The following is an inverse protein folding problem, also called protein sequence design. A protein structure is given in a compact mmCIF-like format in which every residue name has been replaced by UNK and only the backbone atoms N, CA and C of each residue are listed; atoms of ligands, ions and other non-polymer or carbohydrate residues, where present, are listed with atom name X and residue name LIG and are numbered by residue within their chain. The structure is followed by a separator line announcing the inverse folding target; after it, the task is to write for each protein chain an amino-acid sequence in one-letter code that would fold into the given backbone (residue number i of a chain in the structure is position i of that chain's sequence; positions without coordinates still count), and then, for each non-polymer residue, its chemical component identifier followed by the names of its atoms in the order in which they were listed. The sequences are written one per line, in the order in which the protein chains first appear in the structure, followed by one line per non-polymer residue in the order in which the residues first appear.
data_IF_632562963511
#
_entry.id   IF_632562963511
#
_cell.length_a   1.000
_cell.length_b   1.000
_cell.length_c   1.000
_cell.angle_alpha   90.00
_cell.angle_beta   90.00
_cell.angle_gamma   90.00
#
_symmetry.space_group_name_H-M   'P 1'
#
loop_
_entity.id
_entity.type
_entity.pdbx_description
1 polymer ?
#
# COMPACT_ATOMS: atom_id res chain seq x y z
N UNK A 1 6.58 -5.11 -18.82
CA UNK A 1 6.79 -3.93 -19.74
C UNK A 1 7.79 -3.16 -18.55
N UNK A 2 8.62 -4.06 -18.01
CA UNK A 2 10.28 -3.45 -16.68
C UNK A 2 11.02 -4.61 -16.91
N UNK A 3 11.37 -5.35 -17.98
CA UNK A 3 12.43 -6.35 -17.82
C UNK A 3 13.64 -5.91 -17.41
N UNK A 4 14.18 -4.62 -18.01
CA UNK A 4 15.43 -3.99 -17.62
C UNK A 4 15.42 -4.16 -15.70
N UNK A 5 14.33 -3.83 -15.38
CA UNK A 5 13.89 -3.58 -13.85
C UNK A 5 14.36 -5.02 -13.24
N UNK A 6 13.64 -6.17 -13.62
CA UNK A 6 14.15 -7.05 -12.88
C UNK A 6 15.25 -8.06 -13.61
N UNK A 7 15.71 -8.13 -14.81
CA UNK A 7 17.02 -8.03 -14.97
C UNK A 7 18.20 -7.50 -13.97
N UNK A 8 18.14 -6.13 -13.91
CA UNK A 8 18.93 -5.35 -13.17
C UNK A 8 18.52 -6.08 -11.40
N UNK A 9 17.51 -6.08 -11.14
CA UNK A 9 17.10 -6.45 -9.54
C UNK A 9 17.69 -7.89 -9.46
N UNK A 10 17.86 -9.05 -10.53
CA UNK A 10 18.31 -10.16 -10.60
C UNK A 10 19.23 -10.54 -10.38
N UNK A 11 20.25 -9.48 -10.87
CA UNK A 11 21.99 -9.68 -10.65
C UNK A 11 22.28 -9.06 -9.14
N UNK A 12 21.55 -8.73 -8.60
CA UNK A 12 21.97 -7.99 -7.27
C UNK A 12 21.76 -9.26 -5.83
N UNK A 13 23.07 -9.62 -5.34
CA UNK A 13 22.84 -10.54 -4.10
C UNK A 13 21.49 -10.05 -3.10
N UNK A 14 20.95 -9.00 -3.45
CA UNK A 14 19.32 -9.14 -2.87
C UNK A 14 18.30 -9.98 -3.28
N UNK A 15 18.33 -10.13 -4.09
CA UNK A 15 17.56 -11.29 -4.78
C UNK A 15 17.81 -12.73 -3.75
N UNK A 16 19.25 -12.93 -4.21
CA UNK A 16 19.72 -14.51 -3.22
C UNK A 16 19.38 -14.19 -2.12
N UNK A 17 19.54 -13.32 -0.89
CA UNK A 17 19.27 -12.91 0.20
C UNK A 17 18.11 -12.99 0.60
N UNK A 18 17.24 -12.00 -0.23
CA UNK A 18 15.30 -12.38 0.37
C UNK A 18 14.99 -13.76 -0.74
N UNK A 19 15.22 -14.71 -1.46
CA UNK A 19 15.32 -16.00 -1.01
C UNK A 19 15.59 -16.81 -0.25
N UNK A 20 17.24 -16.41 0.52
CA UNK A 20 17.33 -17.10 1.78
C UNK A 20 16.60 -17.08 3.12
N UNK A 21 16.43 -15.39 3.27
CA UNK A 21 15.19 -15.06 4.23
C UNK A 21 13.84 -15.59 4.07
N UNK A 22 13.42 -15.64 3.15
CA UNK A 22 11.88 -16.27 2.81
C UNK A 22 11.90 -18.12 3.19
N UNK A 23 12.92 -18.20 2.63
CA UNK A 23 13.32 -20.40 2.40
C UNK A 23 13.44 -20.28 4.20
N UNK A 24 14.35 -19.87 4.57
CA UNK A 24 14.87 -19.99 6.22
C UNK A 24 13.86 -21.01 6.61
N UNK A 25 12.90 -20.27 6.96
CA UNK A 25 11.67 -21.62 7.78
C UNK A 25 10.31 -21.71 7.26
N UNK A 26 9.47 -22.33 6.84
CA UNK A 26 8.36 -22.20 6.24
C UNK A 26 7.11 -21.64 7.06
N UNK A 27 7.39 -20.79 8.08
CA UNK A 27 6.63 -20.08 8.67
C UNK A 27 6.81 -18.53 8.44
N UNK A 28 8.17 -18.20 7.55
CA UNK A 28 8.56 -17.10 7.61
C UNK A 28 7.34 -16.62 6.54
N UNK A 29 7.17 -17.18 5.43
CA UNK A 29 6.35 -16.30 4.54
C UNK A 29 4.95 -16.22 5.30
N UNK A 30 4.06 -17.12 5.63
CA UNK A 30 3.09 -16.62 6.10
C UNK A 30 3.21 -15.16 7.09
N UNK A 31 4.20 -15.13 7.86
CA UNK A 31 4.33 -14.49 9.25
C UNK A 31 4.55 -12.85 8.60
N UNK A 32 5.75 -13.02 7.33
CA UNK A 32 6.17 -11.84 7.12
C UNK A 32 4.80 -11.09 6.06
N UNK A 33 4.17 -11.60 5.29
CA UNK A 33 2.54 -11.43 5.14
C UNK A 33 1.48 -10.92 5.66
N UNK A 34 1.65 -11.79 7.17
CA UNK A 34 0.71 -10.93 8.44
C UNK A 34 1.19 -9.90 8.67
N UNK A 35 2.60 -9.42 8.95
CA UNK A 35 3.17 -7.82 9.06
C UNK A 35 2.70 -6.97 7.69
N UNK A 36 2.67 -7.80 6.75
CA UNK A 36 2.16 -6.77 5.89
C UNK A 36 0.69 -6.49 5.49
N UNK A 37 -0.16 -7.38 5.58
CA UNK A 37 -1.36 -7.27 5.68
C UNK A 37 -1.69 -6.29 7.43
N UNK A 38 -1.27 -6.64 8.02
CA UNK A 38 -1.63 -5.59 9.05
C UNK A 38 -1.13 -4.18 8.63
N UNK A 39 -0.09 -3.87 8.53
CA UNK A 39 0.22 -2.67 7.85
C UNK A 39 -0.78 -2.07 6.92
N UNK A 40 -1.07 -2.90 5.99
CA UNK A 40 -2.19 -2.46 4.88
C UNK A 40 -3.29 -1.81 5.61
N UNK A 41 -4.26 -2.41 6.61
CA UNK A 41 -4.99 -2.67 7.59
C UNK A 41 -4.89 -0.97 8.40
N UNK A 42 -3.83 -0.84 8.56
CA UNK A 42 -3.87 0.57 9.64
C UNK A 42 -3.33 1.44 8.53
N UNK A 43 -2.64 1.22 7.19
CA UNK A 43 -2.07 2.68 6.50
C UNK A 43 -3.78 2.68 5.83
N UNK A 44 -4.63 2.42 5.46
CA UNK A 44 -5.80 1.89 4.88
C UNK A 44 -6.37 3.11 6.36
N UNK A 45 -6.37 2.49 7.29
CA UNK A 45 -7.49 3.26 8.47
C UNK A 45 -6.79 4.46 8.51
N UNK A 46 -5.41 4.67 8.47
CA UNK A 46 -4.47 5.96 8.55
C UNK A 46 -5.30 7.20 7.53
N UNK A 47 -5.79 6.19 6.51
CA UNK A 47 -6.06 7.74 5.24
C UNK A 47 -8.15 7.39 4.94
N UNK A 48 -8.26 6.28 4.83
CA UNK A 48 -10.01 6.39 4.86
C UNK A 48 -10.45 7.18 6.11
N UNK A 49 -9.98 6.64 7.46
CA UNK A 49 -10.56 7.90 8.37
C UNK A 49 -10.75 9.53 8.11
N UNK A 50 -10.00 9.75 8.33
CA UNK A 50 -9.69 11.52 7.68
C UNK A 50 -10.77 11.47 6.33
N UNK A 51 -10.22 10.70 5.72
CA UNK A 51 -10.89 11.06 4.09
C UNK A 51 -12.54 11.38 4.32
N UNK A 52 -13.57 10.49 5.34
CA UNK A 52 -14.32 10.47 5.86
C UNK A 52 -14.76 11.51 6.76
N UNK A 53 -14.14 12.19 7.76
CA UNK A 53 -14.30 13.33 8.23
C UNK A 53 -14.43 14.55 7.15
N UNK A 54 -13.24 14.72 6.36
CA UNK A 54 -13.37 15.49 5.44
C UNK A 54 -14.71 15.50 4.38
N UNK A 55 -15.25 14.67 4.08
CA UNK A 55 -16.52 14.59 3.30
C UNK A 55 -17.58 14.81 3.77
N UNK A 56 -17.55 14.13 5.33
CA UNK A 56 -19.35 14.63 5.99
C UNK A 56 -18.98 15.67 6.60
N UNK A 57 -17.44 16.43 6.47
CA UNK A 57 -17.28 17.38 7.34
C UNK A 57 -18.00 17.49 8.78
N UNK A 58 -17.80 16.08 9.75
CA UNK A 58 -18.33 15.88 10.85
C UNK A 58 -17.44 15.86 12.22
N UNK A 59 -18.44 17.17 12.87
CA UNK A 59 -17.58 17.43 14.18
C UNK A 59 -17.20 16.56 14.98
N UNK A 60 -17.50 15.44 15.07
CA UNK A 60 -17.56 13.98 15.93
C UNK A 60 -16.11 13.84 15.57
N UNK A 61 -15.76 13.59 14.06
CA UNK A 61 -14.83 12.75 13.55
C UNK A 61 -13.44 13.77 13.83
N UNK A 62 -13.61 15.41 13.77
CA UNK A 62 -12.52 16.07 14.13
C UNK A 62 -12.26 16.30 15.65
N UNK A 63 -12.99 15.51 16.57
CA UNK A 63 -12.83 15.64 18.05
C UNK A 63 -12.24 14.98 18.33
N UNK A 64 -11.72 13.77 17.94
CA UNK A 64 -10.37 13.03 18.40
C UNK A 64 -9.09 13.38 18.01
N UNK A 65 -8.56 13.69 18.98
CA UNK A 65 -7.77 14.87 19.40
C UNK A 65 -6.29 13.62 18.69
N UNK A 66 -6.20 12.30 19.25
CA UNK A 66 -5.15 11.62 19.63
C UNK A 66 -5.23 11.08 18.25
N UNK A 67 -5.99 11.01 17.23
CA UNK A 67 -5.72 10.66 16.16
C UNK A 67 -5.17 11.68 14.85
N UNK A 68 -5.74 13.07 15.65
CA UNK A 68 -4.51 13.98 15.10
C UNK A 68 -3.12 14.24 15.31
N UNK A 69 -3.38 13.63 16.57
CA UNK A 69 -1.55 13.94 17.26
C UNK A 69 -0.67 12.12 16.67
N UNK A 70 -1.29 11.28 16.70
CA UNK A 70 -0.52 9.90 16.29
C UNK A 70 -1.13 9.49 15.15
N UNK A 71 -1.93 10.33 13.66
CA UNK A 71 -2.27 9.83 12.81
C UNK A 71 -0.96 9.76 11.77
N UNK A 72 -0.32 10.98 11.73
CA UNK A 72 0.45 10.67 10.74
C UNK A 72 2.06 10.06 11.18
N UNK A 73 2.12 9.76 12.05
CA UNK A 73 3.42 8.84 12.82
C UNK A 73 2.75 7.10 12.81
N UNK A 74 1.34 7.21 13.04
CA UNK A 74 0.59 5.51 12.56
C UNK A 74 0.56 5.40 10.94
N UNK A 75 1.03 6.43 10.36
CA UNK A 75 0.86 6.35 8.89
C UNK A 75 2.45 6.29 8.01
N UNK A 76 3.01 6.76 8.96
CA UNK A 76 5.01 6.39 8.75
C UNK A 76 5.08 5.22 8.91
N UNK A 77 4.70 4.10 10.52
CA UNK A 77 4.86 2.99 10.86
C UNK A 77 4.40 2.35 9.95
N UNK A 78 3.02 2.29 9.31
CA UNK A 78 2.61 1.48 8.48
C UNK A 78 3.21 1.40 6.84
N UNK A 79 3.64 2.63 6.47
CA UNK A 79 4.45 2.78 5.75
C UNK A 79 5.58 1.84 5.77
N UNK A 80 6.07 1.78 6.83
CA UNK A 80 7.65 0.88 6.89
C UNK A 80 6.85 -0.38 7.37
N UNK A 81 6.32 -0.79 7.50
CA UNK A 81 5.66 -2.05 7.98
C UNK A 81 5.53 -2.70 6.22
N UNK A 82 4.66 -2.26 5.89
CA UNK A 82 4.17 -2.33 4.43
C UNK A 82 5.42 -2.85 3.67
N UNK A 83 6.40 -1.96 3.57
CA UNK A 83 7.67 -1.64 2.77
C UNK A 83 8.57 -3.19 3.14
N UNK A 84 9.26 -2.90 4.36
CA UNK A 84 10.03 -3.89 5.08
C UNK A 84 9.14 -5.57 5.20
N UNK A 85 7.92 -5.96 4.73
CA UNK A 85 7.46 -6.73 4.57
C UNK A 85 6.82 -7.52 2.99
N UNK A 86 6.84 -6.30 2.25
CA UNK A 86 6.66 -6.33 0.98
C UNK A 86 7.39 -6.61 -0.15
N UNK A 87 8.85 -5.92 0.18
CA UNK A 87 10.53 -5.69 -0.44
C UNK A 87 10.89 -7.12 -0.44
N UNK A 88 10.79 -7.94 0.45
CA UNK A 88 11.56 -9.32 0.48
C UNK A 88 10.60 -10.45 -0.79
N UNK A 89 9.28 -10.13 -0.94
CA UNK A 89 8.26 -10.80 -1.88
C UNK A 89 8.82 -10.43 -3.21
N UNK A 90 9.00 -9.11 -3.25
CA UNK A 90 9.27 -8.59 -4.91
C UNK A 90 10.87 -8.87 -4.97
N UNK A 91 11.48 -9.02 -4.14
CA UNK A 91 12.77 -9.17 -4.47
C UNK A 91 13.38 -10.49 -4.83
N UNK A 92 12.53 -11.13 -4.00
CA UNK A 92 12.67 -13.00 -4.26
C UNK A 92 12.58 -13.48 -6.03
N UNK A 93 11.23 -12.81 -6.48
CA UNK A 93 11.02 -13.15 -8.08
C UNK A 93 10.63 -11.88 -8.70
N UNK A 94 11.42 -11.20 -8.94
CA UNK A 94 11.36 -9.88 -9.52
C UNK A 94 10.84 -9.84 -11.18
N UNK A 95 10.77 -10.81 -11.62
CA UNK A 95 9.96 -11.27 -13.32
C UNK A 95 8.66 -11.55 -12.98
N UNK A 96 8.30 -12.34 -12.47
CA UNK A 96 6.88 -12.76 -11.71
C UNK A 96 6.63 -10.94 -11.26
N UNK A 97 6.84 -9.45 -10.77
CA UNK A 97 5.87 -8.68 -10.60
C UNK A 97 6.26 -7.41 -11.58
N UNK A 98 7.00 -7.53 -12.32
CA UNK A 98 7.33 -7.02 -13.43
C UNK A 98 6.76 -7.35 -14.64
N UNK A 99 6.41 -8.92 -15.17
CA UNK A 99 5.63 -9.27 -16.01
C UNK A 99 4.35 -8.36 -15.80
N UNK A 100 3.94 -8.53 -14.72
CA UNK A 100 2.51 -8.47 -14.16
C UNK A 100 1.93 -7.05 -14.48
N UNK A 101 0.51 -7.06 -15.09
CA UNK A 101 0.05 -5.73 -15.91
C UNK A 101 -0.44 -4.54 -14.26
N UNK A 102 -1.19 -6.02 -13.81
CA UNK A 102 -1.88 -5.79 -12.68
C UNK A 102 -0.93 -4.76 -11.54
N UNK A 103 0.24 -5.80 -11.31
CA UNK A 103 1.37 -4.42 -10.48
C UNK A 103 1.71 -3.44 -10.83
N UNK A 104 2.04 -3.59 -12.11
CA UNK A 104 1.66 -1.50 -12.75
C UNK A 104 0.97 -0.98 -12.29
N UNK A 105 -0.23 -1.34 -12.78
CA UNK A 105 -1.43 -0.82 -12.05
C UNK A 105 -1.26 -0.50 -10.50
N UNK A 106 -1.22 -1.26 -9.76
CA UNK A 106 -1.17 -1.13 -8.56
C UNK A 106 0.47 -0.18 -8.21
N UNK A 107 1.13 -0.40 -8.62
CA UNK A 107 2.68 0.81 -8.53
C UNK A 107 1.95 2.42 -9.07
N UNK A 108 1.58 2.33 -10.24
CA UNK A 108 0.73 3.42 -10.47
C UNK A 108 0.07 4.15 -9.38
N UNK A 109 -1.17 3.58 -8.98
CA UNK A 109 -2.19 3.95 -7.98
C UNK A 109 -1.34 4.44 -6.37
N UNK A 110 0.06 3.15 -6.32
CA UNK A 110 0.35 3.92 -5.08
C UNK A 110 1.29 5.15 -4.66
N UNK A 111 1.98 5.88 -6.36
CA UNK A 111 2.71 6.29 -6.57
C UNK A 111 1.53 7.91 -6.47
N UNK A 112 -0.09 7.73 -7.09
CA UNK A 112 -0.82 8.78 -6.88
C UNK A 112 -1.33 9.05 -5.14
N UNK A 113 -1.88 7.49 -4.64
CA UNK A 113 -2.63 7.19 -3.47
C UNK A 113 -1.41 8.00 -2.39
N UNK A 114 -0.12 7.41 -2.44
CA UNK A 114 0.45 8.30 -1.22
C UNK A 114 0.34 9.82 -0.92
N UNK A 115 0.68 10.87 -2.59
CA UNK A 115 0.29 12.63 -2.24
C UNK A 115 -1.11 12.79 -1.79
N UNK A 116 -1.83 11.82 -1.88
CA UNK A 116 -3.65 11.86 -1.98
C UNK A 116 -3.37 11.60 -0.32
N UNK A 117 -3.08 10.77 -0.01
CA UNK A 117 -2.83 10.07 1.72
C UNK A 117 -2.39 11.39 2.43
N UNK A 118 -1.31 11.68 2.52
CA UNK A 118 -0.36 12.73 2.75
C UNK A 118 -1.09 14.26 2.99
N UNK A 119 -2.11 14.40 1.46
CA UNK A 119 -2.55 16.02 1.57
C UNK A 119 -3.84 15.35 2.45
N UNK A 120 -4.36 14.76 2.63
CA UNK A 120 -5.67 14.37 3.37
C UNK A 120 -5.34 14.40 5.06
N UNK A 121 -4.52 13.66 5.01
CA UNK A 121 -3.72 13.95 6.30
C UNK A 121 -3.10 15.48 6.81
N UNK A 122 -2.71 16.01 5.98
CA UNK A 122 -2.40 17.66 6.42
C UNK A 122 -4.00 18.34 6.41
N UNK A 123 -4.91 18.02 5.76
CA UNK A 123 -6.41 18.86 5.58
C UNK A 123 -7.00 18.58 7.06
N UNK A 124 -6.76 17.15 7.62
CA UNK A 124 -7.46 16.42 8.73
C UNK A 124 -6.73 17.51 10.00
N UNK A 125 -5.69 16.94 9.81
CA UNK A 125 -4.65 17.73 10.52
C UNK A 125 -4.50 19.12 11.26
N UNK A 126 -4.69 20.01 9.91
CA UNK A 126 -4.85 21.72 10.29
C UNK A 126 -5.90 22.01 10.09
N UNK A 127 -7.11 20.95 10.19
CA UNK A 127 -8.95 21.28 10.27
C UNK A 127 -9.10 22.20 9.18
N UNK A 128 -8.53 22.15 7.89
CA UNK A 128 -9.39 23.36 7.10
C UNK A 128 -10.80 23.72 7.08
N UNK A 129 -11.45 24.42 6.41
CA UNK A 129 -12.54 24.55 6.59
C UNK A 129 -13.41 23.79 4.97
N UNK A 130 -14.68 23.30 5.53
CA UNK A 130 -15.08 22.11 4.63
C UNK A 130 -15.25 22.70 2.92
N UNK A 131 -14.58 22.57 2.05
CA UNK A 131 -15.09 22.64 0.67
C UNK A 131 -15.28 21.98 -0.50
N UNK A 132 -15.95 22.05 -1.12
CA UNK A 132 -16.64 20.95 -2.15
C UNK A 132 -15.21 20.27 -3.05
N UNK A 133 -14.26 21.18 -2.74
CA UNK A 133 -13.02 20.41 -4.09
C UNK A 133 -12.40 19.41 -2.41
N UNK A 134 -12.24 19.94 -1.39
CA UNK A 134 -11.71 19.13 -0.13
C UNK A 134 -12.34 17.49 -0.41
N UNK A 135 -13.80 17.58 -0.10
CA UNK A 135 -14.43 16.95 -0.34
C UNK A 135 -14.33 15.82 -1.37
N UNK A 136 -14.26 16.29 -2.61
CA UNK A 136 -14.23 15.48 -3.58
C UNK A 136 -12.32 14.80 -3.46
N UNK A 137 -11.74 16.10 -2.84
CA UNK A 137 -10.15 15.25 -2.73
C UNK A 137 -10.16 13.67 -1.86
N UNK A 138 -11.27 14.00 -1.32
CA UNK A 138 -11.55 12.88 0.18
C UNK A 138 -12.07 11.33 -0.19
N UNK A 139 -13.05 12.19 -1.52
CA UNK A 139 -13.82 10.84 -2.48
C UNK A 139 -12.78 10.03 -3.22
N UNK A 140 -12.16 10.72 -4.07
CA UNK A 140 -10.69 10.54 -4.98
C UNK A 140 -9.92 9.46 -4.56
N UNK A 141 -9.34 9.79 -2.92
CA UNK A 141 -8.42 9.17 -2.10
C UNK A 141 -9.32 8.03 -1.50
N UNK A 142 -10.50 7.56 -0.96
CA UNK A 142 -10.99 6.60 -0.80
C UNK A 142 -10.94 5.59 -1.86
N UNK A 143 -11.53 6.36 -3.04
CA UNK A 143 -11.45 5.21 -4.46
C UNK A 143 -10.27 4.84 -4.45
N UNK A 144 -9.03 5.58 -4.78
CA UNK A 144 -7.86 4.87 -5.61
C UNK A 144 -7.02 3.80 -4.30
N UNK A 145 -7.57 4.40 -2.64
CA UNK A 145 -7.18 3.42 -1.95
C UNK A 145 -7.61 2.23 -1.63
N UNK A 146 -9.17 2.05 -2.15
CA UNK A 146 -9.72 1.10 -2.28
C UNK A 146 -9.25 -0.25 -3.27
N UNK A 147 -8.91 0.85 -4.75
CA UNK A 147 -8.59 -0.05 -6.08
C UNK A 147 -7.42 -0.15 -5.90
N UNK A 148 -6.29 0.13 -4.88
CA UNK A 148 -5.19 -0.53 -4.51
C UNK A 148 -5.24 -1.82 -3.14
N UNK A 149 -5.99 -1.95 -2.57
CA UNK A 149 -6.17 -3.39 -2.16
C UNK A 149 -6.48 -4.12 -2.92
N UNK A 150 -8.04 -4.10 -4.03
CA UNK A 150 -8.26 -4.84 -4.31
C UNK A 150 -7.31 -5.56 -5.70
N UNK A 151 -6.32 -4.24 -6.02
CA UNK A 151 -5.38 -4.70 -7.15
C UNK A 151 -4.38 -5.73 -6.60
N UNK A 152 -4.13 -5.33 -5.00
CA UNK A 152 -3.43 -6.75 -4.16
C UNK A 152 -3.75 -8.12 -4.60
N UNK A 153 -4.89 -8.30 -4.13
CA UNK A 153 -5.67 -9.83 -4.23
C UNK A 153 -5.82 -10.11 -5.72
N UNK A 154 -5.91 -9.10 -6.88
CA UNK A 154 -6.06 -9.50 -7.99
C UNK A 154 -4.50 -9.81 -9.15
N UNK A 155 -3.76 -9.22 -8.13
CA UNK A 155 -1.78 -10.15 -8.84
C UNK A 155 -1.71 -11.10 -8.39
N UNK A 156 -2.36 -12.16 -7.59
CA UNK A 156 -2.77 -13.73 -7.39
C UNK A 156 -3.62 -13.88 -8.87
N UNK A 157 -4.86 -13.70 -9.04
CA UNK A 157 -6.06 -14.04 -9.81
C UNK A 157 -5.83 -13.85 -10.83
N UNK A 158 -5.11 -12.86 -11.30
CA UNK A 158 -3.85 -12.76 -12.67
C UNK A 158 -3.31 -13.70 -13.01
N UNK A 159 -2.45 -13.81 -12.03
CA UNK A 159 -1.40 -15.14 -12.14
C UNK A 159 -2.04 -16.17 -12.47
N UNK A 160 -3.35 -16.79 -11.97
CA UNK A 160 -3.94 -17.87 -12.04
C UNK A 160 -4.21 -18.18 -13.33
N UNK A 161 -4.91 -16.99 -13.83
CA UNK A 161 -5.67 -16.62 -15.11
C UNK A 161 -4.69 -16.76 -16.23
N UNK A 162 -3.85 -15.91 -15.85
CA UNK A 162 -3.20 -15.57 -16.96
C UNK A 162 -1.51 -16.26 -17.12
N UNK A 163 -1.32 -16.55 -16.28
CA UNK A 163 0.26 -17.58 -16.04
C UNK A 163 0.18 -19.06 -15.49
N UNK A 164 -0.91 -19.91 -16.06
CA UNK A 164 -0.81 -20.97 -15.04
C UNK A 164 0.26 -21.99 -15.43
N UNK A 165 0.71 -22.33 -14.56
CA UNK A 165 2.12 -22.82 -14.11
C UNK A 165 3.24 -21.92 -14.91
N UNK A 166 4.52 -22.30 -14.34
CA UNK A 166 5.57 -23.14 -13.78
C UNK A 166 5.63 -23.34 -12.34
N UNK A 167 4.80 -24.23 -11.60
CA UNK A 167 5.26 -24.75 -10.46
C UNK A 167 6.59 -25.51 -10.05
#
# INVERSE_FOLDING_TARGET
MFSWLADWVSSTSLTEASRAFLGSASVVPPLVQTIHLSGVVLLTACVIFPSIGIFTASPVLFKYHQFRAYGFRCFWVAIGMMLSSGLPFFLARPYRYASNPVFSIKAGLLLVGLPLAIAVLLIYRRQLESRWYLKLLAVITIMVWVALILAGRWIAYSEYLFWPGDF
#
